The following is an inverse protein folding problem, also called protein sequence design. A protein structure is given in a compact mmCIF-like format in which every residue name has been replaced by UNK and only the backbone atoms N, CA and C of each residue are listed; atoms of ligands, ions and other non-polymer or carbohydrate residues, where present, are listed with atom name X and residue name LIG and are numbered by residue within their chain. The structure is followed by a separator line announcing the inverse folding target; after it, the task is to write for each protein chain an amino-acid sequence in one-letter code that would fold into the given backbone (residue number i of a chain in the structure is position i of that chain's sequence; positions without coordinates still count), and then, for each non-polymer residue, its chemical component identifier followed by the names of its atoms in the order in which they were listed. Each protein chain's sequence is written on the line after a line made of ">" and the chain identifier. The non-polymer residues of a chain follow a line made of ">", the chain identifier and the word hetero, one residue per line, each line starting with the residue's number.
data_IF_336770145464
#
_entry.id   IF_336770145464
#
_cell.length_a   1.000
_cell.length_b   1.000
_cell.length_c   1.000
_cell.angle_alpha   90.00
_cell.angle_beta   90.00
_cell.angle_gamma   90.00
#
_symmetry.space_group_name_H-M   'P 1'
#
loop_
_entity.id
_entity.type
_entity.pdbx_description
1 polymer ?
#
# COMPACT_ATOMS: atom_id res chain seq x y z
N UNK A 1 -7.03 40.43 -13.87
CA UNK A 1 -6.72 41.77 -14.06
C UNK A 1 -5.61 41.58 -15.05
N UNK A 2 -5.51 42.64 -15.63
CA UNK A 2 -4.26 42.95 -16.73
C UNK A 2 -3.09 43.81 -16.21
N UNK A 3 -2.15 43.79 -16.79
CA UNK A 3 -0.50 44.60 -16.13
C UNK A 3 0.50 45.01 -17.28
N UNK A 4 1.22 45.67 -17.11
CA UNK A 4 1.94 46.10 -18.47
C UNK A 4 1.69 47.56 -18.89
N UNK A 5 2.65 48.05 -20.14
CA UNK A 5 1.78 49.06 -20.78
C UNK A 5 0.77 48.87 -21.61
N UNK A 6 -0.15 49.88 -21.08
CA UNK A 6 -1.33 49.28 -22.46
C UNK A 6 -2.39 48.80 -21.77
N UNK A 7 -1.96 47.69 -20.56
CA UNK A 7 -2.86 46.85 -19.94
C UNK A 7 -3.26 45.32 -21.05
N UNK A 8 -2.12 45.22 -21.86
CA UNK A 8 -2.49 43.85 -22.74
C UNK A 8 -1.87 42.80 -21.87
N UNK A 9 -1.08 42.59 -20.99
CA UNK A 9 -0.20 41.18 -20.21
C UNK A 9 -1.83 40.60 -19.07
N UNK A 10 -2.07 39.44 -19.11
CA UNK A 10 -2.84 38.80 -18.34
C UNK A 10 -2.14 38.38 -16.95
N UNK A 11 -3.08 38.74 -15.60
CA UNK A 11 -2.47 38.27 -14.70
C UNK A 11 -2.71 36.72 -14.31
N UNK A 12 -1.44 36.44 -13.95
CA UNK A 12 -1.30 35.11 -13.45
C UNK A 12 -2.15 34.77 -12.61
N UNK A 13 -1.71 33.66 -12.01
CA UNK A 13 -3.12 33.11 -10.47
C UNK A 13 -2.56 33.36 -9.63
N UNK A 14 -2.84 34.13 -9.30
CA UNK A 14 -2.52 35.36 -7.68
C UNK A 14 -3.66 34.43 -6.67
N UNK A 15 -3.01 33.84 -5.95
CA UNK A 15 -3.97 33.40 -4.48
C UNK A 15 -5.67 34.50 -4.47
N UNK A 16 -6.21 33.71 -4.07
CA UNK A 16 -8.05 34.36 -3.67
C UNK A 16 -8.62 34.99 -4.70
N UNK A 17 -7.81 34.89 -6.10
CA UNK A 17 -7.89 35.94 -7.20
C UNK A 17 -7.52 37.37 -6.86
N UNK A 18 -6.55 38.03 -6.30
CA UNK A 18 -5.90 39.15 -5.75
C UNK A 18 -5.29 39.63 -7.12
N UNK A 19 -5.20 40.63 -6.93
CA UNK A 19 -4.97 41.62 -8.33
C UNK A 19 -3.47 41.79 -8.24
N UNK A 20 -2.98 41.47 -9.44
CA UNK A 20 -1.05 41.39 -9.72
C UNK A 20 -1.01 42.72 -9.73
N UNK A 21 0.34 42.76 -9.21
CA UNK A 21 0.85 44.18 -9.62
C UNK A 21 0.95 45.35 -10.78
N UNK A 22 0.22 46.12 -11.14
CA UNK A 22 -0.20 46.40 -12.48
C UNK A 22 0.98 46.69 -13.27
N UNK A 23 2.54 46.86 -12.86
CA UNK A 23 3.17 47.33 -13.34
C UNK A 23 3.97 46.10 -13.96
N UNK A 24 4.43 45.11 -13.12
CA UNK A 24 5.66 43.87 -12.63
C UNK A 24 4.56 42.70 -13.17
N UNK A 25 3.17 42.67 -12.93
CA UNK A 25 2.84 41.88 -13.11
C UNK A 25 2.63 40.38 -11.86
N UNK A 26 3.69 40.45 -11.00
CA UNK A 26 3.83 40.11 -9.87
C UNK A 26 2.69 39.62 -8.92
N UNK A 27 2.19 38.81 -8.22
CA UNK A 27 0.66 38.43 -7.16
C UNK A 27 1.82 39.01 -5.92
N UNK A 28 0.66 39.07 -5.09
CA UNK A 28 1.44 40.13 -4.04
C UNK A 28 1.43 39.11 -2.70
N UNK A 29 1.26 37.86 -3.03
CA UNK A 29 1.52 36.69 -1.83
C UNK A 29 2.06 35.54 -2.39
N UNK A 30 0.93 34.35 -2.69
CA UNK A 30 1.05 33.37 -3.41
C UNK A 30 0.68 32.95 -4.60
N UNK A 31 0.69 32.01 -5.27
CA UNK A 31 0.10 31.67 -6.14
C UNK A 31 -0.83 30.68 -5.90
N UNK A 32 -1.54 30.07 -6.73
CA UNK A 32 -2.49 29.11 -6.37
C UNK A 32 -2.42 27.95 -6.66
N UNK A 33 -3.10 27.30 -5.70
CA UNK A 33 -2.41 25.61 -6.00
C UNK A 33 -2.35 25.14 -7.29
N UNK A 34 -1.36 24.38 -7.70
CA UNK A 34 -0.68 24.10 -9.19
C UNK A 34 0.27 25.10 -9.57
N UNK A 35 0.53 26.21 -9.17
CA UNK A 35 1.03 27.53 -10.21
C UNK A 35 2.20 27.37 -8.97
N UNK A 36 3.24 28.09 -9.44
CA UNK A 36 4.51 28.79 -8.99
C UNK A 36 5.34 29.87 -9.69
N UNK A 37 5.96 30.54 -9.35
CA UNK A 37 7.26 31.75 -9.99
C UNK A 37 6.02 33.26 -8.89
N UNK A 38 7.01 34.32 -9.58
CA UNK A 38 6.63 35.28 -9.15
C UNK A 38 4.96 36.10 -9.60
N UNK A 39 5.06 35.79 -10.92
CA UNK A 39 3.46 36.14 -11.95
C UNK A 39 2.46 34.99 -11.67
N UNK A 40 2.81 33.59 -10.66
CA UNK A 40 2.11 32.84 -10.97
C UNK A 40 1.36 31.84 -12.15
N UNK A 41 2.55 32.13 -13.43
CA UNK A 41 2.65 32.08 -14.53
C UNK A 41 2.77 30.42 -14.85
N UNK A 42 3.76 29.30 -13.59
CA UNK A 42 4.38 28.28 -14.37
C UNK A 42 3.43 27.58 -13.61
N UNK A 43 3.41 26.18 -14.63
CA UNK A 43 2.49 25.17 -13.68
C UNK A 43 3.41 24.69 -13.06
N UNK A 44 3.24 23.85 -11.81
CA UNK A 44 3.77 22.85 -11.03
C UNK A 44 4.40 21.61 -12.01
N UNK A 45 6.04 21.47 -12.23
CA UNK A 45 6.13 20.34 -12.70
C UNK A 45 5.90 18.85 -12.47
N UNK A 46 6.59 17.76 -13.37
CA UNK A 46 5.44 16.88 -12.72
C UNK A 46 6.25 16.24 -11.50
N UNK A 47 5.58 15.93 -10.53
CA UNK A 47 6.44 15.46 -9.20
C UNK A 47 6.03 16.65 -8.29
N UNK A 48 5.36 17.75 -8.28
CA UNK A 48 5.01 18.56 -7.18
C UNK A 48 3.93 18.94 -7.44
N UNK A 49 3.23 19.72 -6.46
CA UNK A 49 2.02 20.05 -6.08
C UNK A 49 1.54 21.48 -4.82
N UNK A 50 0.47 21.86 -5.01
CA UNK A 50 -0.22 22.76 -3.98
C UNK A 50 0.61 23.85 -4.26
N UNK A 51 0.36 24.85 -2.94
CA UNK A 51 0.89 26.32 -2.92
C UNK A 51 2.06 26.66 -3.70
N UNK A 52 2.55 27.78 -4.54
CA UNK A 52 3.90 27.69 -5.01
C UNK A 52 4.60 26.64 -5.12
N UNK A 53 3.87 25.25 -5.66
CA UNK A 53 4.42 23.59 -5.72
C UNK A 53 5.80 23.26 -4.59
N UNK A 54 5.76 24.00 -3.29
CA UNK A 54 6.37 23.15 -2.36
C UNK A 54 6.03 21.83 -2.10
N UNK A 55 5.53 21.10 -2.17
CA UNK A 55 5.41 19.57 -1.85
C UNK A 55 5.35 18.16 -3.41
N UNK A 56 6.36 17.97 -2.85
CA UNK A 56 6.42 16.28 -3.68
C UNK A 56 5.06 15.29 -3.75
N UNK A 57 4.76 14.92 -4.86
CA UNK A 57 3.67 13.95 -4.77
C UNK A 57 4.31 12.92 -4.16
N UNK A 58 3.33 11.75 -3.82
CA UNK A 58 3.73 10.79 -2.74
C UNK A 58 3.79 9.63 -4.00
N UNK A 59 3.79 8.07 -3.38
CA UNK A 59 3.66 6.98 -4.05
C UNK A 59 2.41 6.83 -5.00
N UNK A 60 2.48 7.56 -6.13
CA UNK A 60 0.92 7.13 -6.80
C UNK A 60 1.16 6.23 -7.76
N UNK A 61 0.16 5.06 -8.21
CA UNK A 61 0.38 3.42 -8.51
C UNK A 61 0.45 3.84 -10.25
N UNK A 62 1.16 3.18 -10.41
CA UNK A 62 1.39 2.99 -12.01
C UNK A 62 2.28 4.31 -13.17
N UNK A 63 3.05 4.48 -12.08
CA UNK A 63 4.07 5.93 -12.54
C UNK A 63 2.62 7.12 -12.49
N UNK A 64 1.54 7.29 -12.04
CA UNK A 64 0.79 8.16 -12.37
C UNK A 64 1.00 9.75 -11.32
N UNK A 65 1.22 10.85 -11.99
CA UNK A 65 1.37 12.18 -11.35
C UNK A 65 0.50 12.64 -10.23
N UNK A 66 0.77 13.21 -9.72
CA UNK A 66 -0.69 13.38 -8.61
C UNK A 66 -1.21 14.89 -9.11
N UNK A 67 -2.30 15.00 -8.48
CA UNK A 67 -3.10 16.03 -9.36
C UNK A 67 -2.11 17.28 -8.92
N UNK A 68 -1.86 18.45 -9.42
CA UNK A 68 -0.38 19.69 -9.17
C UNK A 68 -1.46 20.41 -7.88
N UNK A 69 -2.81 20.32 -8.14
CA UNK A 69 -3.40 21.46 -7.51
C UNK A 69 -3.42 20.95 -5.49
N UNK A 70 -3.41 19.68 -5.54
CA UNK A 70 -4.11 18.90 -4.69
C UNK A 70 -3.52 18.35 -3.54
N UNK A 71 -2.85 17.54 -4.79
CA UNK A 71 -1.59 16.12 -4.46
C UNK A 71 -1.92 14.74 -4.36
N UNK A 72 -3.38 14.33 -4.57
CA UNK A 72 -4.23 13.34 -4.80
C UNK A 72 -3.75 12.43 -5.70
N UNK A 73 -3.46 11.23 -5.64
CA UNK A 73 -3.26 10.46 -6.40
C UNK A 73 -4.47 9.94 -7.10
N UNK A 74 -4.65 9.93 -8.17
CA UNK A 74 -6.44 10.11 -9.03
C UNK A 74 -6.31 8.11 -9.00
N UNK A 75 -4.99 7.56 -9.68
CA UNK A 75 -5.45 6.63 -9.55
C UNK A 75 -5.04 5.71 -8.41
N UNK A 76 -5.14 6.07 -6.90
CA UNK A 76 -4.46 5.52 -5.95
C UNK A 76 -3.36 4.88 -5.91
N UNK A 77 -2.62 4.55 -4.76
CA UNK A 77 -1.26 3.90 -4.37
C UNK A 77 -1.22 2.91 -4.89
N UNK A 78 0.93 2.99 -4.91
CA UNK A 78 1.37 1.67 -5.03
C UNK A 78 1.43 0.77 -4.13
N UNK A 79 1.55 -0.69 -4.17
CA UNK A 79 2.00 -1.60 -3.09
C UNK A 79 3.04 -1.04 -1.70
N UNK A 80 1.80 -1.63 -0.86
CA UNK A 80 2.52 -0.61 0.58
C UNK A 80 2.89 0.42 1.15
N UNK A 81 1.27 1.22 0.09
CA UNK A 81 0.82 3.13 0.41
C UNK A 81 -0.24 2.83 0.37
N UNK A 82 -0.87 4.17 1.00
CA UNK A 82 -2.36 4.19 1.21
C UNK A 82 -2.36 5.75 1.64
N UNK A 83 -4.19 6.20 1.54
CA UNK A 83 -4.34 7.62 1.52
C UNK A 83 -4.34 8.06 0.64
N UNK A 84 -5.05 9.59 0.35
CA UNK A 84 -5.59 10.35 -0.89
C UNK A 84 -4.07 10.88 -1.33
N UNK A 85 -2.73 10.97 -0.94
CA UNK A 85 -1.77 11.34 -1.31
C UNK A 85 -0.29 10.42 -1.20
N UNK A 86 -0.93 9.03 -1.25
CA UNK A 86 0.05 8.08 -1.27
C UNK A 86 1.69 8.10 -0.09
N UNK A 87 1.16 9.09 0.94
CA UNK A 87 2.48 9.12 1.52
C UNK A 87 2.74 8.41 2.43
N UNK A 88 1.87 7.81 3.39
CA UNK A 88 1.62 6.51 4.19
C UNK A 88 2.08 5.48 3.85
N UNK A 89 2.82 4.48 5.10
CA UNK A 89 2.97 3.06 4.54
C UNK A 89 1.36 2.21 5.12
N UNK A 90 1.64 0.98 4.42
CA UNK A 90 0.59 0.15 5.53
C UNK A 90 0.33 0.26 6.48
N UNK A 91 -0.70 -0.03 7.34
CA UNK A 91 -0.66 -0.76 8.95
C UNK A 91 -0.35 -2.18 8.67
N UNK A 92 0.24 -2.54 10.21
CA UNK A 92 0.42 -3.48 10.21
C UNK A 92 -0.77 -4.84 10.03
N UNK A 93 -0.73 -6.01 9.40
CA UNK A 93 -1.65 -6.46 9.03
C UNK A 93 -2.20 -6.11 7.87
N UNK A 94 -2.01 -5.45 6.68
CA UNK A 94 -2.23 -4.88 5.53
C UNK A 94 -0.73 -4.68 4.69
N UNK A 95 -1.40 -5.09 3.29
CA UNK A 95 -0.56 -5.11 2.03
C UNK A 95 -1.33 -4.96 0.89
N UNK A 96 -0.41 -4.40 0.26
CA UNK A 96 -0.49 -4.45 -1.65
C UNK A 96 -1.41 -2.88 -1.97
N UNK A 97 -1.79 -2.53 -3.40
CA UNK A 97 -2.04 -1.23 -3.17
C UNK A 97 -3.07 -0.78 -2.53
N UNK A 98 -2.88 0.90 -2.06
CA UNK A 98 -3.91 0.67 -1.14
C UNK A 98 -4.10 0.60 0.25
N UNK A 99 -3.15 -0.72 0.50
CA UNK A 99 -3.49 -1.62 1.60
C UNK A 99 -4.34 -2.04 1.69
N UNK A 100 -5.21 -2.36 0.52
CA UNK A 100 -6.48 -3.07 1.04
C UNK A 100 -6.67 -4.75 1.38
N UNK A 101 -5.43 -5.36 0.93
CA UNK A 101 -5.59 -6.66 1.20
C UNK A 101 -5.03 -6.48 3.02
N UNK A 102 -5.34 -7.57 2.98
CA UNK A 102 -4.88 -8.24 4.98
C UNK A 102 -4.10 -9.25 4.96
N UNK A 103 -2.71 -9.45 5.78
CA UNK A 103 -1.89 -10.68 6.08
C UNK A 103 -3.33 -11.95 6.11
N UNK A 104 -1.96 -13.22 5.55
CA UNK A 104 -2.96 -14.34 5.84
C UNK A 104 -2.85 -14.75 7.52
N UNK A 105 -2.14 -15.83 7.89
CA UNK A 105 -2.17 -16.62 9.48
C UNK A 105 -0.99 -16.43 9.31
N UNK A 106 -0.23 -15.32 9.47
CA UNK A 106 1.61 -15.33 9.61
C UNK A 106 1.46 -15.28 11.10
N UNK A 107 2.84 -15.97 11.83
CA UNK A 107 2.96 -15.82 12.94
C UNK A 107 3.14 -14.01 13.46
N UNK A 108 2.61 -13.97 14.90
CA UNK A 108 2.10 -12.13 15.11
C UNK A 108 1.35 -11.35 14.20
N UNK A 109 0.27 -12.10 12.87
CA UNK A 109 -0.32 -11.23 12.15
C UNK A 109 0.91 -10.40 11.31
N UNK A 110 2.18 -10.69 11.14
CA UNK A 110 3.07 -9.49 10.62
C UNK A 110 3.13 -9.84 9.16
N UNK A 111 3.19 -9.39 8.08
CA UNK A 111 3.50 -9.47 6.50
C UNK A 111 3.99 -8.55 6.04
N UNK A 112 5.09 -8.68 4.62
CA UNK A 112 5.78 -7.87 4.00
C UNK A 112 4.63 -6.74 3.55
N UNK A 113 4.15 -5.62 3.57
CA UNK A 113 3.49 -4.48 3.15
C UNK A 113 3.36 -4.71 1.70
N UNK A 114 4.17 -4.61 1.25
CA UNK A 114 3.73 -4.61 -0.67
C UNK A 114 3.96 -6.33 -1.23
N UNK A 115 3.96 -7.42 -0.75
CA UNK A 115 4.25 -8.72 -1.08
C UNK A 115 3.06 -9.50 -0.18
N UNK A 116 2.49 -9.31 0.61
CA UNK A 116 1.92 -10.03 1.78
C UNK A 116 2.59 -10.87 2.47
N UNK A 117 4.06 -11.83 1.75
CA UNK A 117 4.40 -12.55 2.35
C UNK A 117 4.24 -12.24 3.55
N UNK A 118 4.69 -14.04 4.54
CA UNK A 118 5.30 -13.93 5.95
C UNK A 118 6.69 -13.98 5.85
N UNK A 119 6.62 -12.62 6.84
CA UNK A 119 8.32 -12.85 7.51
C UNK A 119 8.26 -14.29 8.25
N UNK A 120 9.43 -14.77 8.62
CA UNK A 120 10.24 -15.70 9.80
C UNK A 120 9.64 -15.17 10.73
N UNK A 121 9.03 -16.11 11.54
CA UNK A 121 9.32 -17.90 11.15
C UNK A 121 8.20 -18.60 10.67
N UNK A 122 7.15 -17.45 9.64
CA UNK A 122 6.21 -17.82 8.55
C UNK A 122 4.76 -17.85 9.26
N UNK A 123 4.28 -18.89 9.13
CA UNK A 123 3.14 -19.27 9.20
C UNK A 123 2.42 -20.02 10.38
N UNK A 124 1.27 -19.68 11.05
CA UNK A 124 0.63 -20.73 12.07
C UNK A 124 0.79 -21.90 11.80
N UNK A 125 0.31 -22.82 13.07
CA UNK A 125 -0.01 -24.04 12.75
C UNK A 125 -1.20 -24.15 11.56
N UNK A 126 -0.77 -25.26 10.90
CA UNK A 126 -2.31 -25.35 9.59
C UNK A 126 -2.63 -24.71 8.71
N UNK A 127 -1.69 -23.56 8.54
CA UNK A 127 -1.45 -22.83 7.16
C UNK A 127 -0.28 -23.18 6.90
N UNK A 128 0.26 -22.88 5.36
CA UNK A 128 0.63 -22.75 4.27
C UNK A 128 0.85 -21.73 2.97
N UNK A 129 1.73 -21.79 2.57
CA UNK A 129 2.18 -21.08 1.56
C UNK A 129 3.23 -19.58 1.59
N UNK A 130 3.35 -18.45 1.05
CA UNK A 130 4.13 -17.58 1.08
C UNK A 130 3.34 -16.49 1.95
N UNK A 131 2.63 -16.70 1.98
CA UNK A 131 1.67 -15.18 2.73
C UNK A 131 0.35 -16.09 4.00
N UNK A 132 0.35 -17.56 3.89
CA UNK A 132 -0.07 -18.21 4.58
C UNK A 132 -1.61 -18.01 4.85
N UNK A 133 -2.11 -18.28 3.56
CA UNK A 133 -3.53 -18.43 2.62
C UNK A 133 -4.22 -19.20 2.43
N UNK A 134 -3.10 -20.24 2.52
CA UNK A 134 -3.63 -21.87 2.08
C UNK A 134 -4.01 -22.70 3.51
N UNK A 135 -4.87 -23.92 3.14
CA UNK A 135 -4.83 -24.60 4.34
C UNK A 135 -2.97 -25.98 4.24
N UNK A 136 -3.22 -26.36 5.20
CA UNK A 136 -2.06 -27.45 4.75
C UNK A 136 -2.11 -28.15 3.50
N UNK A 137 -1.16 -28.61 3.20
CA UNK A 137 -1.56 -29.74 1.69
C UNK A 137 -1.94 -31.20 3.13
N UNK A 138 -2.51 -32.10 2.21
CA UNK A 138 -2.93 -33.29 2.67
C UNK A 138 -1.87 -34.28 3.07
N UNK A 139 -1.81 -34.59 4.70
CA UNK A 139 -0.68 -35.28 5.15
C UNK A 139 0.19 -34.79 5.64
N UNK A 140 0.24 -33.30 5.60
CA UNK A 140 1.26 -32.71 6.36
C UNK A 140 0.55 -31.99 7.66
N UNK A 141 1.18 -31.38 8.97
CA UNK A 141 0.86 -30.50 9.68
C UNK A 141 1.61 -29.48 10.16
N UNK A 142 1.11 -28.73 11.37
CA UNK A 142 1.99 -28.00 12.08
C UNK A 142 2.14 -26.25 11.42
N UNK A 143 3.81 -25.95 12.13
CA UNK A 143 4.29 -24.58 11.65
C UNK A 143 4.72 -25.27 10.70
N UNK A 144 4.12 -24.05 9.36
CA UNK A 144 4.46 -23.76 7.84
C UNK A 144 4.20 -25.48 7.75
N UNK A 145 3.26 -26.03 7.92
CA UNK A 145 3.17 -27.71 7.48
C UNK A 145 4.45 -28.74 7.11
N UNK A 146 5.10 -28.51 8.55
CA UNK A 146 6.41 -28.69 8.22
C UNK A 146 6.74 -30.29 8.60
N UNK A 147 5.65 -30.79 9.22
CA UNK A 147 5.43 -32.19 9.60
C UNK A 147 4.68 -33.21 8.65
N UNK A 148 5.09 -34.39 8.61
CA UNK A 148 4.46 -35.46 8.17
C UNK A 148 3.74 -36.57 9.05
N UNK A 149 2.12 -36.66 8.55
CA UNK A 149 1.41 -37.32 9.28
C UNK A 149 1.87 -39.07 9.13
N UNK A 150 1.80 -39.32 10.60
CA UNK A 150 1.65 -41.01 10.59
C UNK A 150 0.66 -41.69 9.60
N UNK A 151 0.32 -42.55 10.49
CA UNK A 151 -0.07 -44.13 9.54
C UNK A 151 -1.57 -43.77 9.75
N UNK A 152 -2.26 -42.65 9.59
CA UNK A 152 -3.82 -42.40 9.50
C UNK A 152 -4.57 -43.66 8.68
N UNK A 153 -5.65 -43.90 9.12
CA UNK A 153 -6.49 -44.46 8.00
C UNK A 153 -7.49 -43.12 7.64
N UNK A 154 -6.73 -42.26 6.84
CA UNK A 154 -7.62 -41.07 6.21
C UNK A 154 -6.61 -40.20 6.54
N UNK A 155 -7.60 -38.61 6.58
CA UNK A 155 -6.83 -37.96 6.94
C UNK A 155 -6.19 -37.21 8.94
N UNK A 156 -4.79 -36.59 8.51
CA UNK A 156 -4.49 -35.97 9.59
C UNK A 156 -5.46 -34.74 10.24
N UNK A 157 -4.85 -34.15 11.11
CA UNK A 157 -4.93 -33.06 11.76
C UNK A 157 -4.61 -31.47 11.07
N UNK A 158 -4.63 -31.02 10.14
CA UNK A 158 -3.57 -29.88 9.85
C UNK A 158 -2.54 -28.97 11.05
N UNK A 159 -3.46 -29.12 12.31
CA UNK A 159 -2.79 -28.43 13.87
C UNK A 159 -2.17 -28.84 13.80
N UNK A 160 -2.35 -30.21 14.41
CA UNK A 160 -1.35 -31.31 15.51
C UNK A 160 -1.00 -32.37 15.19
N UNK A 161 -1.59 -33.21 13.76
CA UNK A 161 -0.80 -33.92 13.48
C UNK A 161 -1.60 -35.56 13.31
N UNK A 162 -2.82 -35.17 14.72
CA UNK A 162 -3.87 -35.94 14.94
C UNK A 162 -4.72 -37.11 14.13
N UNK A 163 -4.89 -38.09 14.25
CA UNK A 163 -5.45 -39.02 12.86
C UNK A 163 -6.89 -38.75 13.24
N UNK A 164 -7.68 -38.16 12.89
CA UNK A 164 -8.87 -38.37 12.88
C UNK A 164 -10.16 -39.32 12.75
N UNK A 165 -9.41 -40.52 12.38
CA UNK A 165 -10.10 -41.77 12.60
C UNK A 165 -9.50 -42.66 13.77
N UNK A 166 -8.88 -43.67 12.66
CA UNK A 166 -8.13 -44.60 12.93
C UNK A 166 -6.99 -44.68 12.62
N UNK A 167 -5.74 -45.66 13.42
CA UNK A 167 -4.85 -45.82 13.22
C UNK A 167 -4.75 -47.28 11.75
N UNK A 168 -4.18 -47.44 10.85
CA UNK A 168 -3.41 -48.24 9.96
C UNK A 168 -3.25 -49.61 10.88
N UNK A 169 -3.37 -50.94 10.52
CA UNK A 169 -3.06 -51.99 11.11
C UNK A 169 -1.44 -51.86 11.93
N UNK A 170 -0.90 -52.13 12.55
CA UNK A 170 0.00 -52.11 13.37
C UNK A 170 0.49 -50.77 13.78
N UNK A 171 0.10 -49.92 13.74
CA UNK A 171 0.06 -48.39 14.23
C UNK A 171 -0.90 -48.50 15.61
N UNK A 172 -0.47 -47.53 16.19
CA UNK A 172 -1.16 -47.12 17.26
C UNK A 172 -0.84 -45.34 18.13
N UNK A 173 -1.33 -44.98 19.22
CA UNK A 173 -1.47 -43.17 19.79
C UNK A 173 -1.82 -42.42 18.88
N UNK A 174 -2.66 -41.61 19.14
CA UNK A 174 -2.93 -40.05 18.51
C UNK A 174 -3.01 -39.45 17.07
N UNK A 175 -1.23 -40.12 17.10
CA UNK A 175 -0.98 -39.41 15.69
C UNK A 175 -0.31 -40.90 14.96
N UNK A 176 -0.78 -41.82 15.16
CA UNK A 176 -0.20 -43.14 14.57
C UNK A 176 1.37 -43.41 14.19
N UNK A 177 2.12 -42.68 15.07
CA UNK A 177 3.73 -43.36 15.09
C UNK A 177 4.19 -44.40 16.02
N UNK A 178 3.49 -45.28 16.51
CA UNK A 178 4.18 -46.19 17.53
C UNK A 178 3.38 -47.33 17.18
#
# INVERSE_FOLDING_TARGET
>A
GYFGSNCVQRCGHCLDGAVCDPASGACPWRCQPGWSGIMCDTECSSGFHGQNCDFSCGHCRDGSVCLRSTGVCPQGCEAGFQGLFCTKGCMSGKWGPDCHSTCGQCFHGRCHNVTGECDPPGCLPGWDGPRCDADCPAGTYGMNCSNRCGHCQGTCQPLDGRCSAHCKPGWAGPMCLH
#
